data_IF_353475258576
#
_entry.id   IF_353475258576
#
_cell.length_a   1.000
_cell.length_b   1.000
_cell.length_c   1.000
_cell.angle_alpha   90.00
_cell.angle_beta   90.00
_cell.angle_gamma   90.00
#
_symmetry.space_group_name_H-M   'P 1'
#
loop_
_entity.id
_entity.type
_entity.pdbx_description
1 polymer ?
#
# COMPACT_ATOMS: atom_id res chain seq x y z
N UNK A 1 -28.84 -33.61 -32.05
CA UNK A 1 -28.41 -34.60 -31.34
C UNK A 1 -29.20 -35.73 -31.58
N UNK A 2 -29.36 -36.91 -31.92
CA UNK A 2 -30.26 -37.58 -31.81
C UNK A 2 -29.71 -38.53 -30.48
N UNK A 3 -31.00 -38.63 -29.50
CA UNK A 3 -30.92 -39.42 -28.10
C UNK A 3 -30.63 -40.15 -28.16
N UNK A 4 -29.51 -41.17 -27.49
CA UNK A 4 -29.15 -42.60 -27.70
C UNK A 4 -30.54 -43.66 -27.08
N UNK A 5 -31.47 -43.33 -26.23
CA UNK A 5 -32.54 -43.81 -26.09
C UNK A 5 -33.56 -43.87 -27.01
N UNK A 6 -33.57 -43.54 -27.92
CA UNK A 6 -34.95 -43.76 -29.32
C UNK A 6 -35.56 -45.31 -29.32
N UNK A 7 -34.93 -45.68 -28.63
CA UNK A 7 -35.71 -47.08 -29.04
C UNK A 7 -36.28 -47.82 -27.79
N UNK A 8 -37.08 -46.78 -27.04
CA UNK A 8 -37.87 -46.78 -25.75
C UNK A 8 -39.26 -46.21 -27.06
N UNK A 9 -40.24 -46.52 -27.30
CA UNK A 9 -41.40 -46.01 -27.89
C UNK A 9 -41.84 -45.37 -26.97
N UNK A 10 -42.34 -45.28 -25.95
CA UNK A 10 -42.87 -44.11 -24.70
C UNK A 10 -42.11 -43.07 -24.43
N UNK A 11 -42.52 -41.81 -25.06
CA UNK A 11 -41.58 -40.47 -24.58
C UNK A 11 -41.35 -40.33 -23.25
N UNK A 12 -42.57 -40.72 -21.99
CA UNK A 12 -42.69 -40.56 -20.65
C UNK A 12 -41.43 -41.69 -20.17
N UNK A 13 -41.44 -42.59 -20.89
CA UNK A 13 -40.92 -43.60 -20.20
C UNK A 13 -39.25 -44.10 -20.35
N UNK A 14 -39.03 -42.80 -21.53
CA UNK A 14 -37.66 -42.47 -21.87
C UNK A 14 -37.04 -41.25 -20.65
N UNK A 15 -38.45 -40.37 -20.45
CA UNK A 15 -37.19 -39.27 -19.47
C UNK A 15 -37.29 -40.13 -18.56
N UNK A 16 -38.26 -41.36 -17.76
CA UNK A 16 -38.07 -41.55 -16.31
C UNK A 16 -36.74 -42.14 -16.32
N UNK A 17 -36.26 -42.57 -17.24
CA UNK A 17 -35.34 -43.66 -17.43
C UNK A 17 -34.14 -42.70 -17.64
N UNK A 18 -33.93 -41.47 -18.14
CA UNK A 18 -32.75 -40.27 -18.19
C UNK A 18 -32.90 -39.99 -16.98
N UNK A 19 -34.04 -39.35 -16.03
CA UNK A 19 -34.07 -38.70 -14.85
C UNK A 19 -33.29 -40.00 -14.09
N UNK A 20 -33.51 -41.30 -13.91
CA UNK A 20 -33.22 -42.09 -13.02
C UNK A 20 -31.57 -42.35 -13.08
N UNK A 21 -31.38 -42.83 -14.78
CA UNK A 21 -30.10 -42.48 -15.00
C UNK A 21 -28.88 -41.08 -14.09
N UNK A 22 -29.75 -39.99 -14.31
CA UNK A 22 -29.11 -39.03 -14.11
C UNK A 22 -29.07 -39.18 -12.53
N UNK A 23 -30.07 -39.43 -11.75
CA UNK A 23 -29.62 -39.61 -10.17
C UNK A 23 -28.85 -40.82 -10.07
N UNK A 24 -28.91 -41.57 -10.93
CA UNK A 24 -27.60 -43.18 -10.45
C UNK A 24 -26.16 -42.16 -10.58
N UNK A 25 -26.21 -41.04 -11.68
CA UNK A 25 -24.56 -40.73 -12.00
C UNK A 25 -24.51 -39.77 -10.50
N UNK A 26 -25.35 -39.05 -10.59
CA UNK A 26 -25.10 -37.60 -9.35
C UNK A 26 -24.85 -38.54 -8.22
N UNK A 27 -25.68 -39.91 -7.98
CA UNK A 27 -25.08 -40.35 -6.53
C UNK A 27 -23.73 -41.05 -6.97
N UNK A 28 -23.38 -41.59 -7.55
CA UNK A 28 -22.27 -41.95 -7.76
C UNK A 28 -21.04 -41.16 -8.32
N UNK A 29 -21.37 -39.66 -8.27
CA UNK A 29 -20.14 -38.75 -8.58
C UNK A 29 -20.38 -38.03 -6.85
N UNK A 30 -21.45 -37.99 -6.24
CA UNK A 30 -21.46 -37.33 -5.00
C UNK A 30 -20.51 -38.04 -4.10
N UNK A 31 -21.11 -39.58 -4.04
CA UNK A 31 -20.52 -40.52 -2.92
C UNK A 31 -19.53 -41.45 -3.02
N UNK A 32 -18.81 -41.09 -4.56
CA UNK A 32 -17.57 -42.21 -4.80
C UNK A 32 -16.38 -41.27 -5.26
N UNK A 33 -16.66 -40.35 -6.40
CA UNK A 33 -16.20 -39.39 -7.10
C UNK A 33 -15.62 -38.00 -5.87
N UNK A 34 -16.63 -37.58 -5.40
CA UNK A 34 -16.51 -36.59 -4.66
C UNK A 34 -15.38 -36.53 -3.45
N UNK A 35 -16.12 -37.91 -3.00
CA UNK A 35 -15.19 -38.27 -2.08
C UNK A 35 -13.79 -38.76 -2.53
N UNK A 36 -13.42 -39.47 -3.29
CA UNK A 36 -12.36 -39.54 -3.58
C UNK A 36 -11.46 -38.18 -3.63
N UNK A 37 -11.96 -37.53 -4.76
CA UNK A 37 -11.23 -36.34 -5.02
C UNK A 37 -11.23 -35.71 -3.57
N UNK A 38 -12.08 -35.49 -2.66
CA UNK A 38 -12.03 -34.86 -0.93
C UNK A 38 -10.61 -35.58 -0.18
N UNK A 39 -9.99 -37.23 -0.68
CA UNK A 39 -9.23 -37.66 0.49
C UNK A 39 -8.07 -37.70 -0.30
N UNK A 40 -7.83 -37.10 -2.05
CA UNK A 40 -6.85 -36.91 -2.58
C UNK A 40 -6.44 -35.34 -2.31
N UNK A 41 -7.31 -34.69 -2.53
CA UNK A 41 -6.70 -33.30 -2.19
C UNK A 41 -6.23 -32.92 -0.67
N UNK A 42 -7.12 -33.63 0.01
CA UNK A 42 -6.43 -33.62 1.42
C UNK A 42 -5.13 -34.00 2.20
N UNK A 43 -4.60 -34.54 0.79
CA UNK A 43 -3.03 -35.21 0.70
C UNK A 43 -1.77 -33.87 0.09
N UNK A 44 -2.77 -33.46 -0.71
CA UNK A 44 -1.74 -32.49 -1.15
C UNK A 44 -1.82 -31.07 -0.03
N UNK A 45 -0.89 -30.38 -0.26
CA UNK A 45 -0.01 -29.62 0.37
C UNK A 45 -0.81 -27.86 0.23
N UNK A 46 -1.36 -28.00 -1.07
CA UNK A 46 -2.27 -27.04 -1.81
C UNK A 46 -3.69 -26.86 -0.88
N UNK A 47 -4.01 -25.88 -0.23
CA UNK A 47 -5.30 -25.93 0.80
C UNK A 47 -6.39 -25.09 -0.24
N UNK A 48 -5.94 -24.62 -2.02
CA UNK A 48 -7.21 -24.10 -2.26
C UNK A 48 -7.83 -25.00 -2.97
N UNK A 49 -7.52 -26.32 -3.25
CA UNK A 49 -7.62 -27.55 -3.89
C UNK A 49 -9.24 -27.99 -2.80
N UNK A 50 -8.84 -27.52 -1.52
CA UNK A 50 -9.95 -28.15 -1.01
C UNK A 50 -11.23 -27.26 -0.76
N UNK A 51 -10.90 -26.16 -0.87
CA UNK A 51 -12.15 -24.93 -1.41
C UNK A 51 -12.87 -24.84 -2.49
N UNK A 52 -12.42 -25.76 -3.24
CA UNK A 52 -13.27 -25.22 -4.81
C UNK A 52 -13.78 -26.94 -4.72
N UNK A 53 -13.34 -28.10 -3.93
CA UNK A 53 -13.85 -29.39 -3.91
C UNK A 53 -15.19 -29.38 -2.88
N UNK A 54 -14.89 -28.45 -1.09
CA UNK A 54 -16.39 -28.66 -0.74
C UNK A 54 -17.07 -27.72 -0.85
N UNK A 55 -16.93 -26.55 -1.70
CA UNK A 55 -18.04 -25.81 -2.66
C UNK A 55 -18.71 -26.53 -3.27
N UNK A 56 -18.80 -27.66 -3.87
CA UNK A 56 -19.80 -29.14 -4.29
C UNK A 56 -20.01 -29.32 -3.75
N UNK A 57 -19.89 -29.87 -2.29
CA UNK A 57 -20.50 -30.33 -1.56
C UNK A 57 -22.81 -30.34 -1.49
N UNK A 58 -23.15 -31.60 -2.07
CA UNK A 58 -24.71 -31.26 -2.04
C UNK A 58 -25.17 -30.42 -3.23
N UNK A 59 -24.15 -29.67 -3.88
CA UNK A 59 -24.48 -29.41 -5.37
C UNK A 59 -24.11 -30.54 -6.30
N UNK A 60 -23.52 -31.09 -6.65
CA UNK A 60 -23.11 -32.24 -7.74
C UNK A 60 -24.60 -32.81 -7.77
N UNK A 61 -25.31 -33.37 -6.89
CA UNK A 61 -26.23 -34.38 -7.29
C UNK A 61 -27.46 -33.63 -8.04
N UNK A 62 -27.86 -32.75 -7.35
CA UNK A 62 -29.07 -31.51 -7.89
C UNK A 62 -28.50 -31.03 -9.55
N UNK A 63 -27.08 -30.78 -9.67
CA UNK A 63 -26.53 -30.52 -11.05
C UNK A 63 -26.83 -31.67 -12.33
N UNK A 64 -26.69 -32.75 -11.51
CA UNK A 64 -27.03 -34.32 -12.14
C UNK A 64 -28.48 -34.31 -13.07
N UNK A 65 -29.52 -34.16 -11.64
CA UNK A 65 -30.65 -34.02 -11.70
C UNK A 65 -30.86 -33.19 -12.60
N UNK A 66 -30.94 -32.00 -12.97
CA UNK A 66 -31.28 -30.44 -13.75
C UNK A 66 -30.84 -31.22 -14.89
N UNK A 67 -29.63 -31.24 -14.92
CA UNK A 67 -28.48 -31.56 -16.98
C UNK A 67 -29.49 -33.07 -17.22
N UNK A 68 -29.83 -33.94 -16.43
CA UNK A 68 -30.83 -35.03 -16.64
C UNK A 68 -32.42 -34.75 -17.26
N UNK A 69 -32.49 -33.53 -16.57
CA UNK A 69 -34.15 -33.22 -16.78
C UNK A 69 -33.99 -32.21 -18.20
N UNK A 70 -32.91 -31.26 -18.38
CA UNK A 70 -32.86 -30.62 -19.32
C UNK A 70 -32.42 -31.67 -20.87
N UNK A 71 -31.91 -32.64 -20.54
CA UNK A 71 -31.94 -33.76 -21.68
C UNK A 71 -33.54 -34.50 -21.86
N UNK A 72 -33.95 -34.84 -20.93
CA UNK A 72 -34.80 -35.73 -20.73
C UNK A 72 -36.34 -34.66 -21.37
N UNK A 73 -36.16 -33.19 -21.33
CA UNK A 73 -37.21 -32.48 -21.66
C UNK A 73 -37.32 -32.34 -23.01
N UNK A 74 -35.85 -32.37 -24.31
CA UNK A 74 -35.60 -32.58 -25.48
C UNK A 74 -36.28 -33.51 -25.94
N UNK A 75 -36.53 -35.11 -24.99
CA UNK A 75 -37.15 -36.40 -25.23
C UNK A 75 -38.70 -36.23 -25.35
N UNK A 76 -39.13 -35.20 -25.39
CA UNK A 76 -40.85 -35.16 -25.22
C UNK A 76 -40.89 -34.04 -26.46
N UNK A 77 -42.11 -34.64 -27.07
CA UNK A 77 -43.31 -33.80 -27.85
C UNK A 77 -43.92 -33.06 -27.11
N UNK A 78 -44.05 -31.55 -26.80
CA UNK A 78 -45.29 -31.24 -25.83
C UNK A 78 -44.84 -29.46 -26.63
N UNK A 79 -46.05 -29.02 -26.53
CA UNK A 79 -46.29 -27.77 -26.80
C UNK A 79 -45.46 -26.62 -27.00
N UNK A 80 -44.71 -25.74 -27.69
CA UNK A 80 -43.66 -25.46 -27.79
C UNK A 80 -43.84 -24.11 -26.59
N UNK A 81 -45.25 -24.00 -26.23
CA UNK A 81 -45.22 -23.00 -24.63
C UNK A 81 -44.72 -23.39 -23.78
N UNK A 82 -45.18 -24.67 -23.46
CA UNK A 82 -44.81 -25.57 -22.13
C UNK A 82 -43.32 -26.01 -21.93
N UNK A 83 -42.87 -26.17 -23.51
CA UNK A 83 -41.61 -26.76 -23.41
C UNK A 83 -40.53 -24.85 -23.01
N UNK A 84 -40.66 -23.86 -24.01
CA UNK A 84 -39.97 -22.88 -23.47
C UNK A 84 -39.84 -22.54 -21.83
N UNK A 85 -41.07 -22.92 -21.19
CA UNK A 85 -41.49 -22.11 -20.13
C UNK A 85 -40.37 -23.09 -18.94
N UNK A 86 -40.32 -24.70 -19.71
CA UNK A 86 -39.64 -25.51 -18.28
C UNK A 86 -38.42 -26.00 -18.78
N UNK A 87 -37.97 -24.99 -20.23
CA UNK A 87 -36.51 -25.11 -20.35
C UNK A 87 -36.04 -23.74 -19.25
N UNK A 88 -36.68 -22.58 -19.35
CA UNK A 88 -36.46 -21.89 -18.53
C UNK A 88 -36.37 -21.45 -17.46
N UNK A 89 -37.10 -22.46 -16.87
CA UNK A 89 -36.93 -23.03 -14.98
C UNK A 89 -35.90 -23.95 -14.94
N UNK A 90 -35.89 -24.80 -15.71
CA UNK A 90 -34.26 -25.75 -15.69
C UNK A 90 -33.25 -24.56 -15.64
N UNK A 91 -32.97 -24.04 -16.70
CA UNK A 91 -31.57 -23.02 -17.17
C UNK A 91 -31.91 -22.14 -15.85
N UNK A 92 -32.48 -21.40 -15.03
CA UNK A 92 -32.70 -20.66 -14.21
C UNK A 92 -32.08 -20.82 -12.91
N UNK A 93 -32.61 -22.51 -12.64
CA UNK A 93 -32.14 -23.63 -11.81
C UNK A 93 -30.65 -24.10 -11.79
N UNK A 94 -30.28 -24.26 -12.76
CA UNK A 94 -28.68 -24.55 -13.60
C UNK A 94 -27.76 -23.31 -12.82
N UNK A 95 -28.26 -22.06 -13.19
CA UNK A 95 -27.78 -20.58 -12.68
C UNK A 95 -27.45 -20.34 -11.54
N UNK A 96 -28.78 -20.67 -10.64
CA UNK A 96 -28.74 -20.82 -9.73
C UNK A 96 -27.79 -21.67 -8.47
N UNK A 97 -27.32 -22.78 -8.94
CA UNK A 97 -26.87 -23.47 -8.82
C UNK A 97 -25.22 -23.21 -8.43
N UNK A 98 -24.99 -22.77 -9.87
CA UNK A 98 -23.52 -22.15 -10.33
C UNK A 98 -23.40 -21.25 -9.45
N UNK A 99 -24.25 -20.22 -9.06
CA UNK A 99 -24.02 -18.93 -8.35
C UNK A 99 -23.54 -19.30 -6.72
N UNK A 100 -24.60 -20.63 -6.33
CA UNK A 100 -24.08 -20.91 -4.67
C UNK A 100 -23.20 -21.04 -4.87
N UNK A 101 -22.58 -22.17 -5.67
CA UNK A 101 -20.88 -22.84 -6.02
C UNK A 101 -20.07 -21.89 -6.15
N UNK A 102 -20.02 -21.05 -6.62
CA UNK A 102 -19.17 -19.38 -7.50
C UNK A 102 -19.05 -18.85 -5.77
N UNK A 103 -20.55 -18.57 -5.00
CA UNK A 103 -20.41 -17.74 -3.76
C UNK A 103 -19.62 -18.30 -2.82
N UNK A 104 -19.33 -19.69 -2.92
CA UNK A 104 -18.72 -20.75 -1.63
C UNK A 104 -17.11 -20.64 -1.86
N UNK A 105 -16.94 -21.23 -2.88
CA UNK A 105 -15.74 -21.17 -3.57
C UNK A 105 -14.94 -19.34 -3.44
N UNK A 106 -15.70 -18.32 -3.32
CA UNK A 106 -15.16 -16.64 -3.26
C UNK A 106 -14.93 -16.86 -2.05
N UNK A 107 -15.81 -16.96 -1.16
CA UNK A 107 -15.99 -16.52 0.26
C UNK A 107 -14.88 -17.96 1.10
N UNK A 108 -14.26 -18.97 0.44
CA UNK A 108 -13.66 -20.25 0.54
C UNK A 108 -12.31 -19.28 0.62
N UNK A 109 -11.66 -18.67 -0.59
CA UNK A 109 -10.62 -17.99 -0.75
C UNK A 109 -10.36 -16.71 0.15
N UNK A 110 -11.30 -16.15 0.43
CA UNK A 110 -11.07 -15.23 1.38
C UNK A 110 -11.06 -15.23 2.77
N UNK A 111 -11.66 -16.80 3.43
CA UNK A 111 -11.22 -17.11 4.54
C UNK A 111 -10.09 -17.83 4.42
N UNK A 112 -9.81 -18.23 3.78
CA UNK A 112 -7.93 -18.83 3.61
C UNK A 112 -7.31 -18.07 4.03
N UNK A 113 -7.67 -16.68 3.34
CA UNK A 113 -6.26 -15.93 3.04
C UNK A 113 -6.63 -15.01 4.35
N UNK A 114 -7.81 -14.69 5.04
CA UNK A 114 -7.81 -13.84 6.46
C UNK A 114 -7.32 -14.87 7.65
N UNK A 115 -7.18 -16.41 7.04
CA UNK A 115 -6.95 -17.09 8.23
C UNK A 115 -5.17 -17.25 8.74
N UNK A 116 -4.60 -16.27 7.18
CA UNK A 116 -3.10 -16.22 7.41
C UNK A 116 -2.50 -15.03 7.74
N UNK A 117 -3.38 -14.04 8.06
CA UNK A 117 -3.13 -12.76 7.72
C UNK A 117 -3.99 -12.40 9.53
N UNK A 118 -4.49 -12.78 10.32
CA UNK A 118 -5.19 -12.94 11.35
C UNK A 118 -4.04 -12.84 13.01
N UNK A 119 -3.50 -12.41 12.91
CA UNK A 119 -2.88 -11.90 13.69
C UNK A 119 -2.97 -10.18 13.88
N UNK A 120 -3.53 -9.81 12.90
CA UNK A 120 -3.82 -8.02 12.88
C UNK A 120 -5.30 -7.90 12.60
N UNK A 121 -5.94 -8.31 12.16
CA UNK A 121 -7.09 -8.36 11.99
C UNK A 121 -8.39 -8.78 12.09
N UNK A 122 -9.21 -8.58 12.98
CA UNK A 122 -10.50 -9.44 13.51
C UNK A 122 -11.65 -10.23 12.22
N UNK A 123 -11.72 -11.90 12.12
CA UNK A 123 -12.58 -11.98 11.24
C UNK A 123 -13.91 -11.14 10.84
N UNK A 124 -13.68 -10.14 9.72
CA UNK A 124 -14.51 -9.70 9.49
C UNK A 124 -15.43 -10.31 8.61
N UNK A 125 -16.83 -10.22 8.91
CA UNK A 125 -17.68 -11.25 8.04
C UNK A 125 -18.15 -10.08 6.58
N UNK A 126 -17.59 -8.48 7.11
CA UNK A 126 -18.02 -7.67 6.08
C UNK A 126 -17.45 -8.63 4.66
N UNK A 127 -16.09 -8.30 4.20
CA UNK A 127 -15.78 -9.62 2.87
C UNK A 127 -16.11 -10.10 2.68
N UNK A 128 -17.07 -11.30 3.09
CA UNK A 128 -17.82 -12.20 2.76
C UNK A 128 -18.58 -11.96 2.50
N UNK A 129 -19.18 -10.77 3.54
CA UNK A 129 -20.58 -10.63 2.36
C UNK A 129 -21.10 -9.43 1.40
N UNK A 130 -19.98 -8.19 1.65
CA UNK A 130 -20.09 -7.70 -0.09
C UNK A 130 -19.55 -9.07 -1.06
N UNK A 131 -18.63 -10.19 -0.89
CA UNK A 131 -18.19 -10.87 -2.58
C UNK A 131 -19.80 -11.83 -2.65
N UNK A 132 -20.68 -12.09 -1.26
CA UNK A 132 -22.15 -12.90 -1.70
C UNK A 132 -22.77 -11.69 -2.21
N UNK A 133 -22.77 -10.43 -1.72
CA UNK A 133 -23.63 -9.41 -2.32
C UNK A 133 -23.21 -9.13 -4.05
N UNK A 134 -21.95 -9.50 -3.86
CA UNK A 134 -21.47 -8.69 -5.57
C UNK A 134 -22.01 -9.88 -6.56
N UNK A 135 -21.94 -11.34 -6.13
CA UNK A 135 -21.96 -12.82 -6.68
C UNK A 135 -23.47 -12.90 -6.90
N UNK A 136 -24.56 -12.78 -6.02
CA UNK A 136 -25.63 -12.76 -6.00
C UNK A 136 -26.08 -11.56 -6.97
N UNK A 137 -25.66 -10.34 -7.00
CA UNK A 137 -26.31 -9.79 -7.76
C UNK A 137 -25.95 -9.72 -9.31
N UNK A 138 -24.85 -10.06 -9.58
CA UNK A 138 -24.40 -10.87 -10.78
C UNK A 138 -25.37 -12.07 -11.32
N UNK A 139 -25.57 -12.77 -10.60
CA UNK A 139 -26.39 -13.87 -10.71
C UNK A 139 -28.04 -13.52 -11.01
N UNK A 140 -28.52 -12.18 -10.40
CA UNK A 140 -29.89 -12.33 -10.69
C UNK A 140 -30.02 -12.23 -11.64
N UNK A 141 -28.73 -10.76 -12.27
CA UNK A 141 -28.63 -10.15 -13.40
C UNK A 141 -28.98 -11.03 -14.80
N UNK A 142 -28.04 -11.75 -14.54
CA UNK A 142 -27.84 -13.45 -15.86
C UNK A 142 -29.17 -13.90 -15.45
N UNK A 143 -30.30 -14.14 -14.74
CA UNK A 143 -31.30 -14.86 -14.43
C UNK A 143 -33.12 -13.77 -15.05
N UNK A 144 -32.33 -12.72 -14.58
CA UNK A 144 -33.07 -11.65 -15.55
C UNK A 144 -33.09 -11.81 -16.90
N UNK A 145 -32.34 -11.72 -17.25
CA UNK A 145 -31.61 -11.61 -18.97
C UNK A 145 -32.10 -13.14 -19.54
N UNK A 146 -32.46 -14.49 -18.45
CA UNK A 146 -32.16 -15.22 -19.14
C UNK A 146 -34.40 -15.61 -19.01
N UNK A 147 -34.80 -15.01 -18.08
CA UNK A 147 -36.27 -14.31 -18.51
C UNK A 147 -36.53 -13.69 -19.38
N UNK A 148 -35.57 -12.68 -20.49
CA UNK A 148 -36.41 -12.04 -21.37
C UNK A 148 -36.28 -10.17 -20.79
N UNK A 149 -36.25 -10.28 -19.62
CA UNK A 149 -36.19 -9.10 -18.95
C UNK A 149 -35.06 -8.00 -19.10
N UNK A 150 -35.01 -6.92 -19.37
CA UNK A 150 -33.98 -6.04 -19.89
C UNK A 150 -33.21 -5.98 -19.12
N UNK A 151 -32.12 -6.15 -18.92
CA UNK A 151 -31.04 -5.93 -17.78
C UNK A 151 -30.40 -4.24 -18.21
N UNK A 152 -30.52 -3.53 -19.10
CA UNK A 152 -30.03 -2.31 -18.78
C UNK A 152 -30.34 -1.27 -18.28
N UNK A 153 -31.52 -0.72 -17.94
CA UNK A 153 -32.04 0.05 -16.97
C UNK A 153 -31.39 -0.10 -15.35
N UNK A 154 -30.75 -1.67 -15.13
CA UNK A 154 -30.78 -2.45 -14.09
C UNK A 154 -29.00 -1.98 -14.12
N UNK A 155 -28.09 -1.92 -14.95
CA UNK A 155 -27.09 -2.20 -15.18
C UNK A 155 -26.95 -0.77 -15.16
N UNK A 156 -27.01 0.53 -15.92
CA UNK A 156 -27.07 1.94 -15.65
C UNK A 156 -27.10 2.20 -14.57
N UNK A 157 -28.36 2.26 -14.11
CA UNK A 157 -28.25 2.92 -12.11
C UNK A 157 -27.02 2.28 -11.50
N UNK A 158 -26.38 0.86 -11.41
CA UNK A 158 -25.80 0.17 -11.15
C UNK A 158 -24.07 0.95 -11.42
N UNK A 159 -24.06 0.91 -12.17
CA UNK A 159 -22.90 2.16 -13.25
C UNK A 159 -22.66 3.65 -12.21
N UNK A 160 -23.75 4.07 -12.67
CA UNK A 160 -23.78 5.45 -11.67
C UNK A 160 -24.01 5.13 -10.29
N UNK A 161 -24.47 4.32 -9.63
CA UNK A 161 -24.24 3.63 -8.22
C UNK A 161 -22.68 3.54 -7.84
N UNK A 162 -21.98 2.67 -9.03
CA UNK A 162 -20.52 2.53 -8.82
C UNK A 162 -19.14 3.31 -9.18
N UNK A 163 -20.23 4.45 -9.78
CA UNK A 163 -19.33 5.74 -9.57
C UNK A 163 -19.17 6.53 -8.74
N UNK A 164 -20.50 6.63 -8.25
CA UNK A 164 -20.86 6.99 -6.40
C UNK A 164 -19.91 6.49 -5.74
N UNK A 165 -19.28 5.19 -5.43
CA UNK A 165 -18.69 4.60 -4.69
C UNK A 165 -17.25 4.74 -5.33
N UNK A 166 -16.67 4.65 -6.35
CA UNK A 166 -15.63 4.78 -7.02
C UNK A 166 -14.98 5.85 -6.57
N UNK A 167 -16.18 6.92 -6.45
CA UNK A 167 -15.63 8.60 -6.12
C UNK A 167 -15.06 8.59 -4.30
N UNK A 168 -16.58 8.08 -3.62
CA UNK A 168 -15.91 7.57 -2.11
C UNK A 168 -14.95 7.25 -1.60
N UNK A 169 -14.23 6.25 -2.16
CA UNK A 169 -12.75 5.74 -2.16
C UNK A 169 -11.61 6.06 -3.11
N UNK A 170 -12.04 7.44 -3.86
CA UNK A 170 -10.97 7.91 -4.65
C UNK A 170 -9.76 8.37 -3.45
N UNK A 171 -9.76 9.11 -2.50
CA UNK A 171 -8.61 9.01 -1.42
C UNK A 171 -7.78 7.79 -1.13
N UNK A 172 -8.78 6.62 -0.75
CA UNK A 172 -8.26 5.38 -0.38
C UNK A 172 -7.23 4.74 -1.39
N UNK A 173 -7.62 4.40 -2.41
CA UNK A 173 -7.00 4.50 -3.69
C UNK A 173 -5.57 5.22 -3.36
N UNK A 174 -6.22 7.01 -3.97
CA UNK A 174 -4.49 7.87 -4.06
C UNK A 174 -3.94 7.06 -3.24
N UNK A 175 -4.32 7.32 -1.56
CA UNK A 175 -3.15 6.42 -0.63
C UNK A 175 -2.38 5.32 -0.91
N UNK A 176 -3.25 4.44 -1.51
CA UNK A 176 -2.81 2.90 -1.56
C UNK A 176 -1.71 3.39 -3.26
N UNK A 177 -1.85 3.70 -4.39
CA UNK A 177 -0.99 3.88 -5.26
C UNK A 177 -0.09 4.91 -4.76
N UNK A 178 0.28 5.90 -4.20
CA UNK A 178 1.16 7.00 -3.87
C UNK A 178 2.00 5.78 -3.13
N UNK A 179 1.59 5.28 -1.79
CA UNK A 179 2.55 4.49 -1.04
C UNK A 179 3.33 3.43 -2.17
N UNK A 180 2.65 2.97 -2.95
CA UNK A 180 3.23 1.77 -3.64
C UNK A 180 4.03 2.44 -4.52
N UNK A 181 4.41 3.88 -4.95
CA UNK A 181 5.24 4.51 -5.93
C UNK A 181 6.23 5.03 -5.03
N UNK A 182 5.97 5.24 -3.57
CA UNK A 182 7.41 5.56 -2.85
C UNK A 182 7.63 4.51 -2.28
N UNK A 183 7.20 3.59 -2.60
CA UNK A 183 8.13 1.70 -1.87
C UNK A 183 9.08 1.82 -3.64
N UNK A 184 8.07 2.30 -4.46
CA UNK A 184 8.95 1.04 -5.75
C UNK A 184 10.01 2.52 -6.28
N UNK A 185 9.57 3.71 -6.37
CA UNK A 185 10.69 4.33 -6.56
C UNK A 185 12.31 4.63 -5.85
N UNK A 186 12.27 4.38 -4.77
CA UNK A 186 12.53 4.28 -3.56
C UNK A 186 13.41 5.82 -3.44
N UNK A 187 12.95 6.76 -3.52
CA UNK A 187 13.50 7.89 -3.21
C UNK A 187 13.24 8.56 -1.99
N UNK A 188 12.62 7.83 -1.06
CA UNK A 188 12.21 7.80 0.31
C UNK A 188 12.24 6.70 1.26
N UNK A 189 13.12 6.08 1.55
CA UNK A 189 13.08 4.77 2.40
C UNK A 189 13.45 4.60 4.03
N UNK A 190 13.20 3.88 4.62
CA UNK A 190 12.89 3.59 5.88
C UNK A 190 14.40 4.07 6.44
N UNK A 191 14.58 4.82 7.56
CA UNK A 191 15.76 5.53 8.35
C UNK A 191 16.35 6.51 7.60
N UNK A 192 15.52 6.95 6.15
CA UNK A 192 16.19 8.57 5.72
C UNK A 192 15.43 9.81 6.71
N UNK A 193 16.56 10.82 6.67
CA UNK A 193 15.83 12.06 7.34
C UNK A 193 15.69 13.14 6.19
N UNK A 194 14.27 13.32 6.22
CA UNK A 194 13.69 14.16 5.32
C UNK A 194 13.55 15.30 6.32
N UNK A 195 12.91 16.07 5.08
CA UNK A 195 12.28 17.37 5.29
C UNK A 195 11.33 18.05 4.09
N UNK A 196 9.77 18.61 4.26
CA UNK A 196 8.49 18.55 3.54
C UNK A 196 8.96 20.34 3.15
N UNK A 197 8.25 20.65 2.75
CA UNK A 197 8.17 22.55 2.17
C UNK A 197 7.38 23.01 3.32
N UNK A 198 6.42 22.44 3.61
CA UNK A 198 5.76 22.34 4.84
C UNK A 198 5.98 22.92 6.59
N UNK A 199 7.71 22.37 6.24
CA UNK A 199 8.41 22.56 7.33
C UNK A 199 8.67 20.92 8.51
N UNK A 200 7.89 20.01 7.90
CA UNK A 200 7.62 18.87 8.43
C UNK A 200 9.05 18.43 8.38
N UNK A 201 10.20 17.89 9.42
CA UNK A 201 11.30 17.11 9.34
C UNK A 201 11.24 15.73 10.13
N UNK A 202 12.43 14.83 9.62
CA UNK A 202 12.81 14.01 10.68
C UNK A 202 13.20 12.25 10.16
N UNK A 203 12.77 11.63 11.24
CA UNK A 203 13.50 10.09 10.43
C UNK A 203 12.02 9.30 10.03
N UNK A 204 12.10 8.83 8.67
CA UNK A 204 11.12 7.54 8.01
C UNK A 204 11.31 6.57 8.86
N UNK A 205 10.18 6.30 9.81
CA UNK A 205 10.02 5.19 10.68
C UNK A 205 9.26 3.99 10.08
N UNK A 206 8.04 4.28 9.34
CA UNK A 206 7.40 3.67 8.42
C UNK A 206 6.61 3.68 7.31
N UNK A 207 6.74 3.18 6.36
CA UNK A 207 5.77 2.93 5.01
C UNK A 207 5.16 2.10 5.04
N UNK A 208 3.49 2.28 5.55
CA UNK A 208 2.40 1.87 5.22
C UNK A 208 2.05 1.98 4.29
N UNK A 209 1.07 0.93 3.75
CA UNK A 209 -0.18 1.05 2.50
C UNK A 209 -1.02 2.12 2.22
N UNK A 210 -1.26 3.24 3.73
CA UNK A 210 -1.55 4.38 3.09
C UNK A 210 -1.54 6.00 3.83
N UNK A 211 -0.32 5.49 4.44
CA UNK A 211 0.12 6.71 5.30
C UNK A 211 1.89 6.24 5.51
N UNK A 212 2.60 7.28 5.69
CA UNK A 212 4.20 7.37 6.07
C UNK A 212 4.18 8.17 7.77
N UNK A 213 4.96 7.33 8.75
CA UNK A 213 5.35 7.56 10.07
C UNK A 213 6.49 8.16 9.96
N UNK A 214 6.56 9.52 9.94
CA UNK A 214 8.01 10.36 10.26
C UNK A 214 7.90 10.27 11.75
N UNK A 215 9.13 10.24 12.59
CA UNK A 215 9.80 10.70 13.67
C UNK A 215 10.60 11.47 13.86
N UNK A 216 10.17 12.94 14.70
CA UNK A 216 10.81 13.92 14.97
C UNK A 216 11.48 13.90 15.74
N UNK A 217 12.67 14.82 15.77
CA UNK A 217 13.77 14.80 16.85
C UNK A 217 13.24 15.11 18.11
N UNK A 218 12.67 16.24 18.51
CA UNK A 218 12.03 15.80 19.98
C UNK A 218 10.84 14.64 20.38
N UNK A 219 11.33 13.29 20.12
CA UNK A 219 10.83 12.05 19.78
C UNK A 219 8.83 12.31 19.62
N UNK A 220 8.24 12.81 18.87
CA UNK A 220 6.90 12.83 18.33
C UNK A 220 7.00 12.09 17.14
N UNK A 221 5.94 11.73 16.74
CA UNK A 221 5.63 11.28 15.35
C UNK A 221 4.32 12.15 14.41
N UNK A 222 4.84 12.37 13.21
CA UNK A 222 3.52 12.48 12.51
C UNK A 222 3.37 11.85 11.76
N UNK A 223 2.18 11.58 11.30
CA UNK A 223 1.40 10.41 10.49
C UNK A 223 1.30 11.38 9.25
N UNK A 224 1.75 11.17 8.31
CA UNK A 224 1.19 11.89 6.82
C UNK A 224 0.42 10.68 5.14
N UNK A 225 -0.66 10.96 5.52
CA UNK A 225 -0.97 10.53 3.94
C UNK A 225 -0.10 10.09 3.15
N UNK A 226 -0.11 9.32 2.78
CA UNK A 226 1.20 8.59 1.25
C UNK A 226 0.37 10.25 0.13
N UNK A 227 -0.54 10.11 -0.14
CA UNK A 227 -0.57 10.99 -1.35
C UNK A 227 0.07 12.12 -0.92
N UNK A 228 -0.13 12.90 0.31
CA UNK A 228 0.24 14.21 0.34
C UNK A 228 1.34 14.26 0.76
N UNK A 229 2.16 13.09 0.98
CA UNK A 229 3.85 12.80 1.05
C UNK A 229 4.29 12.88 -0.81
N UNK A 230 3.61 11.79 -1.42
CA UNK A 230 3.67 11.73 -3.08
C UNK A 230 4.20 13.16 -3.53
N UNK A 231 3.28 13.79 -3.34
CA UNK A 231 2.87 15.29 -3.55
C UNK A 231 3.28 16.74 -3.46
N UNK A 232 4.29 16.28 -2.14
CA UNK A 232 4.85 17.60 -1.58
C UNK A 232 6.36 17.43 -2.03
N UNK A 233 6.91 18.84 -2.08
CA UNK A 233 8.25 18.77 -2.28
C UNK A 233 9.21 17.93 -0.76
N UNK A 234 9.92 17.07 -1.25
CA UNK A 234 10.61 16.42 -0.12
C UNK A 234 12.11 16.66 -0.68
N UNK A 235 12.74 17.53 0.45
CA UNK A 235 14.41 17.15 0.57
C UNK A 235 14.82 15.92 1.25
N UNK A 236 15.74 14.96 1.12
CA UNK A 236 16.09 13.75 1.41
C UNK A 236 17.24 13.97 1.93
N UNK A 237 18.15 14.33 3.01
CA UNK A 237 19.18 14.69 3.47
C UNK A 237 20.20 12.92 3.44
N UNK A 238 19.79 12.00 2.85
CA UNK A 238 20.33 10.54 2.68
C UNK A 238 21.11 10.49 1.32
N UNK A 239 20.38 11.53 0.66
CA UNK A 239 20.69 11.40 -0.95
C UNK A 239 21.32 12.56 -1.48
N UNK A 240 22.93 12.43 -2.38
CA UNK A 240 22.39 11.08 -2.87
C UNK A 240 23.66 10.07 -1.85
N UNK A 241 24.19 10.92 -1.25
CA UNK A 241 25.36 10.34 0.12
C UNK A 241 24.66 10.81 1.42
N UNK A 242 25.00 9.90 2.38
CA UNK A 242 24.03 10.74 3.83
C UNK A 242 25.48 11.79 4.35
N UNK A 243 26.49 11.53 3.73
CA UNK A 243 27.39 12.75 4.19
C UNK A 243 26.66 14.16 3.86
N UNK A 244 26.91 15.07 5.25
CA UNK A 244 26.43 16.55 4.64
C UNK A 244 27.42 17.64 5.12
N UNK A 245 27.33 18.60 4.50
CA UNK A 245 28.03 19.54 4.94
C UNK A 245 27.57 20.95 6.16
N UNK A 246 27.94 20.82 6.68
CA UNK A 246 27.83 21.54 7.73
C UNK A 246 28.29 23.31 7.89
N UNK A 247 27.63 24.60 7.79
CA UNK A 247 27.66 25.55 7.74
C UNK A 247 28.20 26.50 9.10
N UNK A 248 29.02 26.58 9.87
CA UNK A 248 29.16 27.12 10.80
C UNK A 248 29.22 28.87 10.84
N UNK A 249 28.58 29.91 11.09
CA UNK A 249 28.80 31.23 10.35
C UNK A 249 30.06 31.51 12.07
N UNK A 250 31.09 32.27 11.88
CA UNK A 250 31.79 32.38 12.60
C UNK A 250 31.99 34.33 11.98
N UNK A 251 32.08 35.55 13.44
CA UNK A 251 32.51 36.45 13.25
C UNK A 251 33.95 36.87 13.79
N UNK A 252 34.69 37.94 13.61
CA UNK A 252 35.74 38.37 14.01
C UNK A 252 35.76 40.15 13.70
N UNK A 253 36.59 40.76 14.82
CA UNK A 253 37.01 42.12 14.69
C UNK A 253 37.49 42.53 13.21
N UNK A 254 37.04 43.93 13.35
CA UNK A 254 37.75 44.43 11.54
C UNK A 254 39.06 44.44 12.07
N UNK A 255 39.81 45.07 13.15
CA UNK A 255 41.55 44.95 13.34
C UNK A 255 41.99 43.06 13.81
N UNK A 256 41.30 42.55 12.78
CA UNK A 256 42.31 40.77 12.90
C UNK A 256 42.85 41.10 11.49
N UNK A 257 43.54 40.09 11.63
CA UNK A 257 44.34 39.22 10.60
C UNK A 257 43.47 38.40 10.07
N UNK A 258 42.88 38.70 8.50
CA UNK A 258 42.04 37.64 8.22
C UNK A 258 43.29 35.77 7.73
N UNK A 259 44.35 36.32 7.42
CA UNK A 259 44.97 35.28 7.11
C UNK A 259 45.47 34.15 8.20
N UNK A 260 45.74 35.20 9.41
CA UNK A 260 46.15 34.63 10.61
C UNK A 260 44.48 33.74 11.53
N UNK A 261 43.70 34.60 11.14
CA UNK A 261 42.12 33.94 11.39
C UNK A 261 42.09 32.84 10.51
N UNK A 262 41.75 32.68 9.47
CA UNK A 262 41.84 31.61 8.31
C UNK A 262 42.60 30.01 8.82
N UNK A 263 44.29 30.48 9.62
CA UNK A 263 45.21 29.65 9.51
C UNK A 263 44.64 29.26 10.93
N UNK A 264 44.26 29.56 12.08
CA UNK A 264 43.98 28.93 13.22
C UNK A 264 42.47 28.35 13.10
N UNK A 265 41.65 28.73 12.44
CA UNK A 265 40.21 27.92 12.79
C UNK A 265 40.36 26.89 11.68
N UNK A 266 40.87 26.88 10.63
CA UNK A 266 41.31 25.98 9.58
C UNK A 266 42.04 24.52 10.79
N UNK A 267 42.87 25.05 11.49
CA UNK A 267 43.46 23.49 12.51
C UNK A 267 42.76 23.67 13.83
N UNK A 268 41.59 24.19 14.33
CA UNK A 268 40.85 23.78 15.11
C UNK A 268 39.55 22.96 14.28
N UNK A 269 39.21 23.41 13.22
CA UNK A 269 38.46 22.37 12.21
C UNK A 269 38.82 21.40 12.16
N UNK A 270 40.07 21.21 11.47
CA UNK A 270 40.52 19.99 10.99
C UNK A 270 40.94 18.83 12.46
N UNK A 271 41.52 19.64 13.48
CA UNK A 271 41.44 18.74 14.68
C UNK A 271 40.06 17.99 14.90
N UNK A 272 38.62 18.48 15.23
CA UNK A 272 37.51 18.07 14.85
C UNK A 272 36.95 17.44 13.41
N UNK A 273 37.14 17.22 12.63
CA UNK A 273 37.50 16.32 12.03
C UNK A 273 37.64 14.91 11.86
N UNK A 274 38.80 14.87 12.48
CA UNK A 274 40.27 13.75 12.41
C UNK A 274 39.66 13.26 14.27
N UNK A 275 38.83 14.22 15.14
CA UNK A 275 39.10 13.52 16.33
C UNK A 275 38.07 13.57 17.04
N UNK A 276 36.62 14.01 16.17
CA UNK A 276 35.12 14.20 16.95
C UNK A 276 34.51 13.20 15.99
N UNK A 277 33.70 12.02 16.78
CA UNK A 277 32.81 11.12 16.41
C UNK A 277 31.70 11.62 15.50
N UNK A 278 31.27 11.36 14.21
CA UNK A 278 30.07 11.43 12.96
C UNK A 278 31.02 12.38 12.73
N UNK A 279 31.82 12.75 12.55
CA UNK A 279 32.43 13.78 11.16
C UNK A 279 33.23 12.72 10.70
N UNK A 280 33.59 13.61 9.31
CA UNK A 280 34.44 12.85 8.03
C UNK A 280 35.51 13.19 8.35
N UNK A 281 36.98 12.33 8.88
CA UNK A 281 37.79 12.82 8.74
C UNK A 281 39.01 13.21 7.42
N UNK A 282 38.57 12.47 6.11
CA UNK A 282 38.87 13.14 4.88
C UNK A 282 38.39 13.84 4.67
N UNK A 283 37.60 14.49 4.89
CA UNK A 283 36.83 15.86 3.86
C UNK A 283 37.73 16.96 4.77
N UNK A 284 38.54 17.88 3.99
CA UNK A 284 38.98 19.07 4.64
C UNK A 284 38.20 20.60 4.46
N UNK A 285 37.96 20.82 5.71
CA UNK A 285 37.39 22.04 6.06
C UNK A 285 37.68 23.03 5.42
N UNK A 286 36.82 24.18 4.74
CA UNK A 286 36.88 25.49 4.09
C UNK A 286 36.28 27.00 4.75
N UNK A 287 37.05 27.91 4.65
CA UNK A 287 36.20 29.02 5.35
C UNK A 287 36.18 29.84 3.91
N UNK A 288 35.45 30.99 4.32
CA UNK A 288 34.96 31.87 3.37
C UNK A 288 34.22 32.82 4.49
N UNK A 289 35.25 33.99 3.87
CA UNK A 289 34.46 35.17 3.86
C UNK A 289 33.41 36.10 3.02
N UNK A 290 32.30 36.37 3.42
CA UNK A 290 30.97 36.78 2.86
C UNK A 290 30.62 38.24 3.20
N UNK A 291 30.67 38.44 3.85
CA UNK A 291 30.40 39.47 4.29
C UNK A 291 31.12 40.76 5.67
N UNK A 292 31.02 42.04 5.19
CA UNK A 292 31.60 42.85 6.17
C UNK A 292 29.90 43.12 6.91
N UNK A 293 30.17 43.13 8.19
CA UNK A 293 28.78 43.37 9.47
C UNK A 293 28.68 44.68 9.80
N UNK A 294 27.82 44.82 10.65
CA UNK A 294 27.99 46.42 11.42
C UNK A 294 29.20 46.39 12.65
N UNK A 295 29.74 44.91 12.99
CA UNK A 295 31.02 45.09 13.82
C UNK A 295 31.79 43.88 13.56
N UNK A 296 31.62 43.14 12.89
CA UNK A 296 32.63 42.13 12.42
C UNK A 296 32.39 41.86 10.96
N UNK A 297 33.75 41.13 10.62
CA UNK A 297 33.60 40.08 9.45
C UNK A 297 33.31 38.50 9.67
N UNK A 298 32.29 38.76 8.97
CA UNK A 298 31.98 37.56 8.60
C UNK A 298 32.04 36.46 7.63
N UNK A 299 32.36 34.82 8.28
CA UNK A 299 33.02 33.89 7.31
C UNK A 299 32.11 32.60 7.96
N UNK A 300 32.10 31.97 6.81
CA UNK A 300 31.45 30.48 7.21
C UNK A 300 32.72 29.66 7.52
N UNK A 301 32.76 28.71 8.39
CA UNK A 301 33.28 27.30 8.63
C UNK A 301 32.51 26.22 7.78
N UNK A 302 33.33 25.37 7.17
CA UNK A 302 33.00 24.09 6.25
C UNK A 302 33.31 23.15 6.95
N UNK A 303 32.19 22.19 7.41
CA UNK A 303 32.62 21.15 8.25
C UNK A 303 31.48 19.96 7.50
N UNK A 304 32.45 18.71 7.51
CA UNK A 304 31.19 17.67 7.32
C UNK A 304 30.92 16.46 8.40
N UNK A 305 29.31 15.87 8.34
CA UNK A 305 28.70 15.14 9.22
C UNK A 305 28.70 14.00 8.43
N UNK A 306 28.78 12.94 8.50
CA UNK A 306 28.65 11.32 8.96
C UNK A 306 27.09 11.37 8.21
N UNK A 307 26.38 11.94 9.30
CA UNK A 307 24.31 11.95 9.06
C UNK A 307 24.08 12.83 9.50
N UNK A 308 22.85 13.35 9.57
CA UNK A 308 22.04 14.16 9.63
C UNK A 308 22.00 14.81 10.93
N UNK A 309 22.09 13.58 11.84
CA UNK A 309 22.25 14.10 13.24
C UNK A 309 23.55 14.14 13.76
N UNK A 310 23.99 13.92 13.40
CA UNK A 310 26.01 14.39 13.88
C UNK A 310 26.13 16.06 13.49
N UNK A 311 25.63 16.63 12.95
CA UNK A 311 25.63 18.16 12.52
C UNK A 311 25.76 18.45 14.18
N UNK A 312 24.75 18.64 15.06
CA UNK A 312 24.41 19.35 16.14
C UNK A 312 25.74 18.85 17.11
N UNK A 313 26.46 17.47 17.36
CA UNK A 313 27.23 17.89 18.69
C UNK A 313 28.78 18.08 17.48
N UNK A 314 28.98 17.97 16.55
CA UNK A 314 29.83 18.47 15.77
C UNK A 314 30.32 20.23 15.91
N UNK A 315 28.77 20.91 15.55
CA UNK A 315 28.90 22.02 15.34
C UNK A 315 29.36 22.48 16.92
N UNK A 316 28.22 22.00 17.88
CA UNK A 316 28.40 22.36 19.75
C UNK A 316 30.29 21.92 20.12
N UNK A 317 30.88 21.07 19.88
CA UNK A 317 32.33 20.79 19.77
C UNK A 317 33.49 21.56 19.11
N UNK A 318 32.75 22.12 17.94
CA UNK A 318 33.69 22.93 16.84
C UNK A 318 33.81 24.27 17.82
N UNK A 319 32.25 24.88 17.96
CA UNK A 319 32.44 26.19 18.78
C UNK A 319 33.26 26.34 19.44
N UNK A 320 32.86 25.10 20.78
CA UNK A 320 33.80 25.32 21.77
C UNK A 320 35.66 25.17 21.59
N UNK A 321 35.83 24.63 20.91
CA UNK A 321 37.44 24.24 20.25
C UNK A 321 37.63 26.09 20.13
N UNK A 322 36.96 26.35 19.25
CA UNK A 322 37.36 27.19 18.08
C UNK A 322 37.38 28.58 19.28
N UNK A 323 36.01 28.56 20.34
CA UNK A 323 36.07 30.03 21.25
C UNK A 323 37.57 29.73 22.11
N UNK A 324 38.05 28.62 22.39
CA UNK A 324 39.16 28.36 23.38
C UNK A 324 40.41 28.66 22.73
N UNK A 325 40.39 28.44 21.38
CA UNK A 325 41.63 28.65 20.56
C UNK A 325 41.81 30.21 20.50
N UNK A 326 40.94 31.06 20.26
CA UNK A 326 40.71 32.38 19.68
C UNK A 326 41.43 32.68 20.92
N UNK A 327 40.82 32.69 22.18
CA UNK A 327 41.13 33.33 23.46
C UNK A 327 42.47 32.80 23.76
N UNK A 328 43.22 31.83 23.55
CA UNK A 328 44.32 31.39 23.52
C UNK A 328 45.41 32.07 22.66
N UNK A 329 45.11 32.53 21.26
CA UNK A 329 45.86 33.42 20.17
C UNK A 329 45.41 35.10 20.38
N UNK A 330 44.27 35.67 20.87
CA UNK A 330 44.18 36.87 21.09
C UNK A 330 43.36 37.55 19.97
N UNK A 331 42.87 36.27 19.19
CA UNK A 331 41.56 36.41 17.78
C UNK A 331 40.11 37.02 18.89
N UNK A 332 39.80 38.60 18.55
CA UNK A 332 38.89 39.00 19.19
C UNK A 332 37.44 38.43 18.35
N UNK A 333 36.02 38.15 19.11
CA UNK A 333 34.91 37.89 19.11
C UNK A 333 34.62 39.42 19.01
N UNK A 334 33.70 40.07 18.18
CA UNK A 334 33.48 41.46 18.99
C UNK A 334 31.73 41.48 19.64
N UNK A 335 31.98 42.31 20.32
CA UNK A 335 30.59 42.39 20.78
C UNK A 335 30.12 43.57 19.57
N UNK A 336 28.63 44.00 19.92
CA UNK A 336 27.89 44.94 19.40
C UNK A 336 28.89 46.78 19.48
N UNK A 337 29.04 47.23 18.81
CA UNK A 337 29.94 48.24 19.02
C UNK A 337 29.52 49.99 18.71
N UNK A 338 28.72 50.71 19.40
CA UNK A 338 27.94 51.36 19.41
C UNK A 338 28.76 52.78 19.57
N UNK A 339 29.05 53.77 18.52
CA UNK A 339 29.86 55.06 19.10
C UNK A 339 28.53 56.30 19.50
N UNK A 340 29.00 56.79 20.43
CA UNK A 340 28.07 57.81 21.58
C UNK A 340 28.97 59.00 21.20
N UNK A 341 28.44 59.90 20.15
CA UNK A 341 28.82 61.26 20.65
C UNK A 341 28.46 62.43 21.43
N UNK A 342 29.06 62.34 22.54
CA UNK A 342 28.36 63.28 23.39
C UNK A 342 28.44 64.91 23.36
N UNK A 343 27.57 65.69 23.11
CA UNK A 343 27.54 67.06 22.61
C UNK A 343 27.44 67.89 24.22
N UNK A 344 28.38 69.07 24.31
CA UNK A 344 28.07 69.57 25.91
C UNK A 344 27.44 71.11 25.30
N UNK A 345 26.09 70.89 25.56
CA UNK A 345 25.29 72.43 25.54
C UNK A 345 25.85 73.25 25.97
N UNK A 346 26.47 74.48 25.35
CA UNK A 346 26.71 75.92 26.32
C UNK A 346 25.65 76.45 26.77
#
# INVERSE_FOLDING_TARGET
MACPLNFIDNQYIRVIVILFIAYIVGLIFDKVIHRKIKKWVAKTSFKYDDIIVNSFDNISLYLFLLLGAFIGLQSINISSNIYNIVEKIILILLIFLIIIAGSRIAVGFIDNYTEKINQYLPKSSIFQNITKILIFSIGALIILQTLGISITPIITAMGVGGLAVALAFQETLSNLFAGLNILASRQIKIGDFIKLDNGIEGFVEDISWRYTIIKQMPNNMVIIPNSSLASAIVTNFNLPDKEMNIIVQVGVSYDSDLEFVEKVTLEVAKDVMKTFPGSVPEFEPLIRFHTFGDFSINFNVILRAKEYADQFPIRNEFIKRLHKKYKEVGITIPFPITTVELYKKN
#
